data_IF_598297068223
#
_entry.id   IF_598297068223
#
_cell.length_a   1.000
_cell.length_b   1.000
_cell.length_c   1.000
_cell.angle_alpha   90.00
_cell.angle_beta   90.00
_cell.angle_gamma   90.00
#
_symmetry.space_group_name_H-M   'P 1'
#
loop_
_entity.id
_entity.type
_entity.pdbx_description
1 polymer ?
#
# COMPACT_ATOMS: atom_id res chain seq x y z
N UNK A 1 10.39 -7.18 9.53
CA UNK A 1 10.08 -8.19 8.01
C UNK A 1 10.86 -7.24 6.98
N UNK A 2 11.66 -8.80 6.57
CA UNK A 2 11.66 -7.84 4.89
C UNK A 2 11.79 -9.18 4.12
N UNK A 3 10.91 -8.90 2.89
CA UNK A 3 11.24 -9.86 1.63
C UNK A 3 11.46 -9.62 0.22
N UNK A 4 12.57 -10.47 -0.34
CA UNK A 4 12.61 -9.70 -1.84
C UNK A 4 11.50 -10.32 -2.73
N UNK A 5 11.30 -9.23 -3.32
CA UNK A 5 10.28 -9.36 -4.66
C UNK A 5 9.97 -10.77 -5.56
N UNK A 6 11.27 -11.35 -5.40
CA UNK A 6 11.00 -13.25 -6.05
C UNK A 6 10.93 -14.04 -5.33
N UNK A 7 10.44 -13.73 -3.88
CA UNK A 7 9.81 -14.53 -2.63
C UNK A 7 8.30 -14.70 -3.35
N UNK A 8 7.86 -13.89 -3.71
CA UNK A 8 6.21 -13.58 -4.27
C UNK A 8 6.15 -14.76 -5.27
N UNK A 9 5.16 -15.91 -4.56
CA UNK A 9 4.58 -17.14 -5.32
C UNK A 9 4.07 -17.04 -6.57
N UNK A 10 2.89 -15.95 -6.68
CA UNK A 10 2.11 -15.92 -6.79
C UNK A 10 1.85 -14.72 -7.94
N UNK A 11 3.10 -14.93 -8.78
CA UNK A 11 3.22 -13.11 -9.76
C UNK A 11 2.42 -12.71 -10.41
N UNK A 12 1.34 -13.79 -11.28
CA UNK A 12 0.33 -13.31 -12.40
C UNK A 12 -0.87 -12.88 -11.54
N UNK A 13 -1.14 -13.22 -9.91
CA UNK A 13 -2.28 -12.72 -8.95
C UNK A 13 -1.93 -10.85 -9.01
N UNK A 14 -0.50 -10.83 -8.82
CA UNK A 14 0.22 -9.56 -8.64
C UNK A 14 0.21 -8.29 -9.46
N UNK A 15 0.22 -9.33 -10.53
CA UNK A 15 0.10 -8.05 -11.54
C UNK A 15 -0.99 -7.97 -11.91
N UNK A 16 -2.10 -8.73 -12.38
CA UNK A 16 -3.56 -8.76 -12.54
C UNK A 16 -4.05 -7.69 -11.72
N UNK A 17 -3.98 -8.09 -10.02
CA UNK A 17 -4.04 -6.95 -9.29
C UNK A 17 -3.36 -5.48 -9.44
N UNK A 18 -2.17 -5.32 -10.27
CA UNK A 18 -1.68 -3.90 -10.23
C UNK A 18 -2.77 -3.23 -11.59
N UNK A 19 -2.51 -4.12 -12.65
CA UNK A 19 -2.93 -3.88 -13.92
C UNK A 19 -4.48 -3.49 -13.93
N UNK A 20 -5.65 -4.32 -12.70
CA UNK A 20 -6.47 -3.98 -13.07
C UNK A 20 -7.31 -2.48 -11.91
N UNK A 21 -6.48 -1.96 -10.57
CA UNK A 21 -5.81 -1.10 -10.12
C UNK A 21 -5.82 0.14 -11.06
N UNK A 22 -4.81 -0.09 -12.07
CA UNK A 22 -4.08 1.23 -13.23
C UNK A 22 -5.13 1.45 -13.72
N UNK A 23 -5.76 0.66 -14.49
CA UNK A 23 -7.22 0.72 -15.21
C UNK A 23 -8.18 1.86 -14.80
N UNK A 24 -8.79 1.05 -13.24
CA UNK A 24 -9.60 2.46 -12.51
C UNK A 24 -8.86 3.25 -12.30
N UNK A 25 -7.62 3.47 -12.27
CA UNK A 25 -6.61 5.14 -12.23
C UNK A 25 -6.73 5.74 -13.30
N UNK A 26 -6.19 4.97 -14.37
CA UNK A 26 -6.53 5.68 -15.79
C UNK A 26 -7.54 5.99 -16.37
N UNK A 27 -9.11 5.15 -15.97
CA UNK A 27 -9.97 5.56 -16.38
C UNK A 27 -10.08 7.03 -16.07
N UNK A 28 -10.09 7.48 -15.35
CA UNK A 28 -10.52 8.84 -14.63
C UNK A 28 -9.32 9.86 -14.64
N UNK A 29 -9.17 10.78 -15.35
CA UNK A 29 -8.28 11.88 -16.02
C UNK A 29 -7.88 12.19 -14.43
N UNK A 30 -8.49 12.70 -13.75
CA UNK A 30 -8.03 13.89 -12.57
C UNK A 30 -7.53 12.64 -11.58
N UNK A 31 -7.46 11.11 -11.51
CA UNK A 31 -6.70 10.50 -10.85
C UNK A 31 -5.62 9.94 -11.56
N UNK A 32 -5.54 10.10 -12.89
CA UNK A 32 -4.81 9.61 -14.02
C UNK A 32 -3.62 10.87 -14.27
N UNK A 33 -3.61 12.29 -14.45
CA UNK A 33 -3.17 13.26 -13.70
C UNK A 33 -1.99 13.13 -15.28
N UNK A 34 -2.27 12.58 -16.59
CA UNK A 34 -1.63 12.81 -17.35
C UNK A 34 -0.59 11.84 -18.04
N UNK A 35 -0.59 10.19 -16.75
CA UNK A 35 0.52 9.75 -16.43
C UNK A 35 -0.44 8.42 -17.65
N UNK A 36 0.43 7.61 -18.49
CA UNK A 36 -0.21 6.88 -19.53
C UNK A 36 -0.69 5.43 -18.28
N UNK A 37 -1.22 4.62 -18.71
CA UNK A 37 -1.62 3.50 -17.97
C UNK A 37 -0.76 2.75 -17.94
N UNK A 38 1.09 2.69 -18.18
CA UNK A 38 1.91 1.60 -18.21
C UNK A 38 2.76 2.35 -16.98
N UNK A 39 3.03 3.90 -16.69
CA UNK A 39 3.00 4.35 -16.02
C UNK A 39 2.53 4.16 -14.36
N UNK A 40 1.32 4.36 -14.59
CA UNK A 40 0.42 4.04 -13.53
C UNK A 40 0.51 2.14 -13.05
N UNK A 41 0.74 1.52 -13.85
CA UNK A 41 0.55 0.09 -13.18
C UNK A 41 1.97 -0.11 -12.94
N UNK A 42 3.00 0.25 -13.37
CA UNK A 42 4.22 0.71 -12.63
C UNK A 42 4.52 0.90 -11.37
N UNK A 43 3.79 1.77 -11.07
CA UNK A 43 3.31 2.33 -9.78
C UNK A 43 2.00 1.24 -8.76
N UNK A 44 1.41 1.16 -9.40
CA UNK A 44 0.55 -0.10 -8.50
C UNK A 44 1.69 -1.24 -8.49
N UNK A 45 2.60 -1.58 -9.07
CA UNK A 45 2.69 -2.99 -9.19
C UNK A 45 4.26 -2.67 -7.94
N UNK A 46 5.02 -1.14 -8.42
CA UNK A 46 5.37 -1.19 -6.74
C UNK A 46 4.58 -1.32 -5.63
N UNK A 47 3.73 -0.49 -5.54
CA UNK A 47 2.75 -0.69 -3.90
C UNK A 47 2.04 -2.15 -3.63
N UNK A 48 1.87 -2.81 -4.70
CA UNK A 48 0.96 -4.05 -4.38
C UNK A 48 1.89 -5.43 -3.75
N UNK A 49 3.64 -5.26 -4.24
CA UNK A 49 4.57 -6.30 -3.90
C UNK A 49 4.17 -6.48 -2.60
N UNK A 50 4.28 -4.90 -1.30
CA UNK A 50 4.33 -6.01 -0.31
C UNK A 50 2.65 -6.27 0.00
N UNK A 51 1.92 -6.08 -0.58
CA UNK A 51 0.43 -6.81 -0.42
C UNK A 51 0.30 -8.51 -0.89
N UNK A 52 0.79 -8.60 -2.28
CA UNK A 52 0.69 -9.61 -2.33
C UNK A 52 1.46 -10.81 -1.29
N UNK A 53 2.74 -10.30 -1.28
CA UNK A 53 3.32 -10.94 -0.98
C UNK A 53 2.71 -10.80 1.27
N UNK A 54 2.08 -10.38 1.62
CA UNK A 54 1.23 -10.31 3.07
C UNK A 54 0.42 -11.35 3.14
N UNK A 55 -0.69 -11.45 2.01
CA UNK A 55 -1.53 -12.30 1.13
C UNK A 55 -0.93 -13.63 1.51
N UNK A 56 0.05 -14.00 1.02
CA UNK A 56 0.76 -15.27 0.89
C UNK A 56 1.57 -16.00 2.03
N UNK A 57 1.60 -15.13 3.05
CA UNK A 57 1.75 -14.71 4.17
C UNK A 57 0.99 -15.10 5.25
N UNK A 58 -0.23 -15.27 5.14
CA UNK A 58 -1.64 -15.11 5.31
C UNK A 58 -2.29 -14.56 6.36
N UNK A 59 -2.15 -13.14 5.57
CA UNK A 59 -3.28 -12.15 5.60
C UNK A 59 -4.31 -11.91 4.79
N UNK A 60 -5.66 -11.63 4.70
CA UNK A 60 -6.61 -11.29 4.03
C UNK A 60 -6.94 -10.13 3.11
N UNK A 61 -7.61 -10.33 1.69
CA UNK A 61 -7.42 -9.29 0.71
C UNK A 61 -8.98 -8.54 1.05
N UNK A 62 -8.71 -6.94 1.42
CA UNK A 62 -10.06 -6.21 1.96
C UNK A 62 -11.03 -5.99 0.32
N UNK A 63 -11.94 -7.09 -0.03
CA UNK A 63 -12.91 -6.76 -1.25
C UNK A 63 -13.24 -5.74 -1.44
N UNK A 64 -13.56 -4.93 -0.12
CA UNK A 64 -14.43 -3.14 -0.14
C UNK A 64 -13.46 -2.54 -1.47
N UNK A 65 -14.33 -1.75 -1.92
CA UNK A 65 -13.67 -0.40 -2.90
C UNK A 65 -12.16 -0.01 -2.01
N UNK A 66 -11.29 0.42 -2.62
CA UNK A 66 -10.70 0.98 -1.96
C UNK A 66 -9.50 0.73 -0.89
N UNK A 67 -9.46 -0.69 -0.58
CA UNK A 67 -9.13 -1.37 0.57
C UNK A 67 -8.08 -1.88 -0.14
N UNK A 68 -7.18 -1.89 1.26
CA UNK A 68 -5.80 -2.64 0.82
C UNK A 68 -6.38 -4.34 1.70
N UNK A 69 -5.70 -4.56 3.17
CA UNK A 69 -5.89 -5.85 3.36
C UNK A 69 -6.36 -6.08 5.04
N UNK A 70 -6.59 -6.83 5.24
CA UNK A 70 -6.87 -7.12 6.86
C UNK A 70 -5.73 -8.29 7.14
N UNK A 71 -5.23 -7.65 8.45
CA UNK A 71 -3.92 -8.54 9.23
C UNK A 71 -4.53 -9.68 9.63
N UNK A 72 -4.12 -10.77 10.17
CA UNK A 72 -4.10 -12.11 10.89
C UNK A 72 -4.87 -11.98 12.29
N UNK A 73 -5.29 -10.78 12.80
CA UNK A 73 -6.56 -10.68 13.97
C UNK A 73 -7.39 -9.76 13.15
N UNK A 74 -7.53 -9.72 12.30
CA UNK A 74 -9.37 -9.15 11.42
C UNK A 74 -9.35 -7.68 11.42
N UNK A 75 -7.89 -7.06 11.88
CA UNK A 75 -8.01 -5.84 11.37
C UNK A 75 -7.39 -5.11 9.85
N UNK A 76 -8.68 -3.95 9.89
CA UNK A 76 -8.05 -3.61 8.51
C UNK A 76 -7.14 -2.60 8.33
N UNK A 77 -5.76 -3.13 7.46
CA UNK A 77 -4.66 -2.00 7.54
C UNK A 77 -4.94 -1.20 6.27
N UNK A 78 -3.82 -0.28 6.27
CA UNK A 78 -3.74 0.33 4.55
C UNK A 78 -2.48 0.20 4.64
N UNK A 79 -1.80 -0.61 3.38
CA UNK A 79 -0.64 -0.90 3.36
C UNK A 79 0.39 0.20 2.33
N UNK A 80 1.57 0.54 2.58
CA UNK A 80 1.87 1.86 2.35
C UNK A 80 3.49 1.70 1.67
N UNK A 81 3.79 1.94 0.83
CA UNK A 81 5.05 1.70 0.02
C UNK A 81 5.95 2.98 -0.16
N UNK A 82 7.39 3.40 0.09
CA UNK A 82 7.81 4.74 0.48
C UNK A 82 9.69 4.38 -0.24
N UNK A 83 10.12 4.81 -0.72
CA UNK A 83 11.61 5.08 -1.60
C UNK A 83 12.78 5.23 -0.51
N UNK A 84 12.49 5.59 0.76
CA UNK A 84 13.39 5.90 1.86
C UNK A 84 12.58 6.81 2.99
N UNK A 85 12.99 6.60 4.23
CA UNK A 85 12.58 7.48 5.37
C UNK A 85 12.09 8.11 5.44
N UNK A 86 12.98 9.11 4.89
CA UNK A 86 12.64 10.41 4.75
C UNK A 86 11.71 11.21 4.15
N UNK A 87 10.50 10.04 3.46
CA UNK A 87 9.55 10.35 2.82
C UNK A 87 8.56 9.85 3.96
N UNK A 88 8.58 9.25 5.08
CA UNK A 88 7.79 8.88 5.66
C UNK A 88 6.52 10.05 6.32
N UNK A 89 7.30 11.19 7.00
CA UNK A 89 6.47 12.47 7.42
C UNK A 89 5.24 12.32 6.42
N UNK A 90 5.66 12.89 5.57
CA UNK A 90 4.80 12.90 3.82
C UNK A 90 3.64 12.04 4.15
N UNK A 91 3.93 10.86 3.62
CA UNK A 91 3.03 9.42 3.99
C UNK A 91 2.04 9.36 4.57
N UNK A 92 2.41 9.71 6.10
CA UNK A 92 1.49 10.29 7.57
C UNK A 92 0.64 11.09 6.94
N UNK A 93 1.02 12.10 6.67
CA UNK A 93 0.90 13.02 7.10
C UNK A 93 -0.61 13.35 5.39
N UNK A 94 -0.29 12.58 4.27
CA UNK A 94 -1.45 11.83 3.45
C UNK A 94 -2.17 11.17 4.00
N UNK A 95 -2.13 10.44 5.18
CA UNK A 95 -2.65 9.00 5.50
C UNK A 95 -3.77 9.81 6.33
N UNK A 96 -2.89 10.56 6.97
CA UNK A 96 -4.03 11.17 8.04
C UNK A 96 -5.32 12.53 7.64
N UNK A 97 -4.55 13.27 6.70
CA UNK A 97 -5.92 13.80 5.54
C UNK A 97 -6.83 12.60 5.16
N UNK A 98 -6.59 11.80 4.70
CA UNK A 98 -7.56 10.99 4.67
C UNK A 98 -8.41 10.08 5.44
N UNK A 99 -7.61 9.89 6.50
CA UNK A 99 -8.02 9.61 8.03
C UNK A 99 -9.46 10.53 8.29
N UNK A 100 -8.98 11.84 8.24
CA UNK A 100 -9.64 12.93 8.59
C UNK A 100 -11.10 13.18 7.83
N UNK A 101 -11.14 12.06 6.47
CA UNK A 101 -12.42 12.41 5.63
C UNK A 101 -13.28 10.78 5.96
N UNK A 102 -14.29 10.93 6.65
CA UNK A 102 -15.32 10.15 7.16
C UNK A 102 -15.39 9.08 6.02
N UNK A 103 -16.09 9.47 4.37
CA UNK A 103 -16.49 8.79 3.59
C UNK A 103 -15.79 7.75 3.31
N UNK A 104 -14.03 8.16 3.44
CA UNK A 104 -13.24 6.98 3.50
C UNK A 104 -13.10 5.64 3.82
N UNK A 105 -13.55 5.62 5.35
CA UNK A 105 -13.60 4.76 6.29
C UNK A 105 -12.11 4.31 6.30
N UNK A 106 -10.91 5.19 6.41
CA UNK A 106 -9.81 5.07 6.49
C UNK A 106 -9.39 3.74 7.55
N UNK A 107 -8.56 3.14 7.30
CA UNK A 107 -7.85 2.32 8.56
C UNK A 107 -7.36 3.02 9.79
N UNK A 108 -6.97 2.53 10.64
CA UNK A 108 -6.69 2.97 12.26
C UNK A 108 -5.22 2.72 11.78
N UNK A 109 -4.88 1.71 11.15
CA UNK A 109 -3.27 0.91 11.06
C UNK A 109 -3.09 1.31 9.32
N UNK A 110 -1.58 2.05 9.75
CA UNK A 110 -0.95 1.89 8.40
C UNK A 110 0.44 1.04 8.23
N UNK A 111 0.43 0.16 7.66
CA UNK A 111 1.87 -0.58 7.64
C UNK A 111 2.53 0.06 6.51
N UNK A 112 3.93 0.33 6.60
CA UNK A 112 4.52 0.97 6.23
C UNK A 112 6.04 0.52 5.49
N UNK A 113 6.50 0.10 4.08
CA UNK A 113 7.51 -0.90 3.28
C UNK A 113 8.25 0.48 3.06
N UNK A 114 9.89 0.16 3.15
CA UNK A 114 10.42 0.58 1.68
C UNK A 114 11.43 0.08 1.19
N UNK A 115 11.30 0.31 -0.01
CA UNK A 115 12.36 -0.19 -1.14
C UNK A 115 13.05 1.16 -2.25
N UNK A 116 14.04 0.86 -2.76
CA UNK A 116 14.68 2.38 -2.98
C UNK A 116 14.53 1.80 -5.41
N UNK A 117 13.51 1.32 -5.37
CA UNK A 117 13.43 1.11 -6.75
C UNK A 117 13.64 0.39 -7.43
N UNK A 118 15.38 0.42 -7.09
CA UNK A 118 16.66 -0.11 -7.55
C UNK A 118 17.31 -1.83 -7.60
N UNK A 119 16.53 -1.63 -5.73
CA UNK A 119 16.47 -3.15 -5.00
C UNK A 119 15.68 -4.19 -5.52
N UNK A 120 15.58 -5.15 -5.85
CA UNK A 120 14.85 -5.97 -5.44
C UNK A 120 14.07 -5.87 -3.53
N UNK A 121 14.90 -6.02 -3.01
CA UNK A 121 14.32 -6.09 -1.13
C UNK A 121 13.73 -4.74 -0.73
N UNK A 122 12.38 -5.15 -0.20
CA UNK A 122 11.36 -4.70 0.75
C UNK A 122 11.16 -4.61 2.14
N UNK A 123 11.67 -3.53 2.92
CA UNK A 123 11.62 -3.75 4.54
C UNK A 123 10.40 -3.01 4.99
N UNK A 124 9.53 -4.14 5.93
CA UNK A 124 8.88 -3.63 7.44
C UNK A 124 9.73 -2.24 7.68
N UNK A 125 8.95 -1.22 7.85
CA UNK A 125 9.47 0.01 8.49
C UNK A 125 8.98 0.27 9.90
N UNK A 126 7.60 0.02 9.86
CA UNK A 126 7.27 0.49 10.87
C UNK A 126 5.66 -0.03 10.62
N UNK A 127 4.40 -0.25 12.06
CA UNK A 127 3.68 0.16 11.75
C UNK A 127 2.93 0.98 12.24
N UNK A 128 1.93 2.00 12.09
CA UNK A 128 1.68 3.07 12.57
C UNK A 128 0.15 3.21 12.76
N UNK A 129 -0.37 3.22 14.19
CA UNK A 129 -1.59 3.58 14.70
C UNK A 129 -2.33 4.75 14.66
N UNK A 130 -3.79 4.89 14.83
CA UNK A 130 -4.25 6.25 14.69
C UNK A 130 -4.49 6.73 16.15
N UNK A 131 -3.43 8.15 16.65
CA UNK A 131 -4.00 8.20 17.98
C UNK A 131 -4.17 9.59 17.82
N UNK A 132 -5.08 10.69 18.19
CA UNK A 132 -5.63 12.02 18.88
C UNK A 132 -5.15 13.01 17.30
N UNK A 133 -5.71 12.72 16.14
CA UNK A 133 -5.29 13.00 14.55
C UNK A 133 -4.00 12.85 13.63
N UNK A 134 -3.46 11.77 14.72
CA UNK A 134 -2.37 11.33 13.95
C UNK A 134 -1.74 10.00 13.82
N UNK A 135 -0.96 9.61 12.82
CA UNK A 135 -0.66 7.92 13.17
C UNK A 135 0.56 8.22 13.66
N UNK A 136 1.00 7.36 15.01
CA UNK A 136 1.96 6.97 15.79
C UNK A 136 2.58 6.25 15.70
N UNK A 137 3.87 5.73 15.25
CA UNK A 137 4.69 4.66 15.58
C UNK A 137 4.54 3.45 16.46
N UNK A 138 4.15 2.43 16.45
CA UNK A 138 3.74 1.32 17.36
C UNK A 138 5.58 1.10 17.88
N UNK A 139 5.60 0.86 19.28
CA UNK A 139 6.54 0.49 19.75
C UNK A 139 8.00 -0.63 18.75
#
# INVERSE_FOLDING_TARGET
MSFNIDDIQHKDEWRERAMNEATLIHSNPRTARGRTLNEIYETCLYGHAPEQYLIETGWEDDVRPYKDLFDPMGDPNEIKVTEHKGNIPYVLDRCRKYKLEPWRKYPDIVYIFINDKKSKEYFHEGTYIWKEKKYVRLP
#
